data_IF_767608493285
#
_entry.id   IF_767608493285
#
_cell.length_a   1.000
_cell.length_b   1.000
_cell.length_c   1.000
_cell.angle_alpha   90.00
_cell.angle_beta   90.00
_cell.angle_gamma   90.00
#
_symmetry.space_group_name_H-M   'P 1'
#
loop_
_entity.id
_entity.type
_entity.pdbx_description
1 polymer ?
#
# COMPACT_ATOMS: atom_id res chain seq x y z
N UNK A 1 -0.56 13.16 -5.62
CA UNK A 1 -0.04 11.33 -4.50
C UNK A 1 1.35 11.44 -4.02
N UNK A 2 2.29 11.22 -4.98
CA UNK A 2 3.91 10.94 -3.97
C UNK A 2 3.85 11.94 -2.85
N UNK A 3 3.56 12.90 -2.56
CA UNK A 3 3.79 13.59 -1.74
C UNK A 3 2.56 13.78 -0.35
N UNK A 4 1.54 13.00 -1.07
CA UNK A 4 0.46 13.08 0.37
C UNK A 4 0.89 11.50 1.05
N UNK A 5 0.88 10.74 -0.16
CA UNK A 5 1.81 9.13 0.72
C UNK A 5 3.02 9.34 1.47
N UNK A 6 4.00 10.57 0.85
CA UNK A 6 5.28 10.64 2.03
C UNK A 6 5.03 11.36 3.08
N UNK A 7 3.43 12.52 3.34
CA UNK A 7 3.41 12.96 3.99
C UNK A 7 2.01 12.05 5.42
N UNK A 8 1.49 11.17 4.88
CA UNK A 8 1.13 10.14 5.34
C UNK A 8 1.81 8.99 6.52
N UNK A 9 3.12 8.74 5.81
CA UNK A 9 4.08 8.29 5.68
C UNK A 9 5.19 8.43 5.58
N UNK A 10 6.15 9.47 6.59
CA UNK A 10 7.06 10.04 6.37
C UNK A 10 8.72 9.04 5.79
N UNK A 11 8.54 7.66 6.37
CA UNK A 11 9.41 6.87 6.48
C UNK A 11 9.63 6.26 5.13
N UNK A 12 8.18 6.13 4.37
CA UNK A 12 8.69 5.80 3.09
C UNK A 12 9.91 5.94 2.13
N UNK A 13 10.52 5.51 1.64
CA UNK A 13 11.90 5.23 1.26
C UNK A 13 11.90 5.81 -0.63
N UNK A 14 10.54 4.95 -1.23
CA UNK A 14 10.50 5.13 -2.47
C UNK A 14 8.58 5.17 -2.56
N UNK A 15 8.27 5.92 -3.43
CA UNK A 15 6.58 6.15 -4.21
C UNK A 15 6.97 6.12 -5.28
N UNK A 16 6.17 4.58 -5.99
CA UNK A 16 6.50 4.99 -7.31
C UNK A 16 5.01 4.90 -7.97
N UNK A 17 4.79 5.66 -9.09
CA UNK A 17 3.32 5.61 -9.74
C UNK A 17 3.52 5.44 -10.94
N UNK A 18 2.59 4.24 -11.33
CA UNK A 18 2.62 3.59 -12.89
C UNK A 18 1.21 3.84 -13.21
N UNK A 19 0.61 3.90 -14.22
CA UNK A 19 -0.36 3.63 -14.79
C UNK A 19 -0.71 1.68 -15.13
N UNK A 20 -1.71 1.35 -14.75
CA UNK A 20 -2.55 0.08 -14.43
C UNK A 20 -2.29 -0.34 -15.76
N UNK A 21 -1.52 -1.36 -16.07
CA UNK A 21 -1.24 -2.48 -17.76
C UNK A 21 -1.80 -3.81 -17.60
N UNK A 22 -2.70 -4.34 -16.55
CA UNK A 22 -3.15 -5.24 -16.49
C UNK A 22 -3.99 -5.31 -17.29
N UNK A 23 -4.72 -4.49 -18.17
CA UNK A 23 -5.71 -4.24 -19.27
C UNK A 23 -7.24 -5.09 -18.59
N UNK A 24 -6.71 -4.89 -17.75
CA UNK A 24 -8.63 -5.52 -16.59
C UNK A 24 -9.34 -4.23 -16.01
N UNK A 25 -8.65 -3.55 -15.50
CA UNK A 25 -8.48 -2.52 -14.71
C UNK A 25 -7.91 -0.95 -14.93
N UNK A 26 -8.52 0.03 -14.91
CA UNK A 26 -8.18 1.61 -15.04
C UNK A 26 -7.87 2.15 -13.94
N UNK A 27 -6.38 2.78 -13.91
CA UNK A 27 -6.01 3.53 -12.49
C UNK A 27 -4.96 3.78 -12.54
N UNK A 28 -3.97 3.70 -11.14
CA UNK A 28 -2.76 4.21 -10.82
C UNK A 28 -2.45 2.32 -10.46
N UNK A 29 -1.12 1.93 -10.23
CA UNK A 29 -0.72 1.20 -9.26
C UNK A 29 0.17 2.28 -8.48
N UNK A 30 0.61 2.27 -6.76
CA UNK A 30 1.23 2.95 -6.44
C UNK A 30 1.60 2.08 -5.58
N UNK A 31 3.14 1.99 -5.38
CA UNK A 31 3.87 1.53 -4.90
C UNK A 31 4.68 1.88 -3.69
N UNK A 32 4.95 1.98 -2.43
CA UNK A 32 5.14 2.11 -1.65
C UNK A 32 6.04 1.50 -1.08
N UNK A 33 7.37 1.63 -0.97
CA UNK A 33 8.45 0.88 0.24
C UNK A 33 9.00 1.92 1.64
N UNK A 34 8.89 0.51 2.55
CA UNK A 34 9.34 1.15 3.77
C UNK A 34 10.32 0.89 4.14
N UNK A 35 11.24 1.60 5.06
CA UNK A 35 12.62 1.01 5.70
C UNK A 35 13.16 -0.29 5.89
N UNK A 36 13.82 -0.75 6.32
CA UNK A 36 14.57 -2.09 7.02
C UNK A 36 14.19 -2.49 8.47
N UNK A 37 13.57 -2.63 9.05
CA UNK A 37 12.63 -2.66 10.54
C UNK A 37 11.91 -1.70 10.70
N UNK A 38 11.16 -1.27 9.74
CA UNK A 38 9.74 0.05 10.20
C UNK A 38 8.89 -1.26 10.72
N UNK A 39 8.17 -1.22 11.18
CA UNK A 39 6.88 -1.89 11.98
C UNK A 39 5.71 -1.08 11.03
N UNK A 40 5.21 -2.12 10.15
CA UNK A 40 3.96 -1.74 9.90
C UNK A 40 2.80 -1.82 10.90
N UNK A 41 1.86 -0.90 11.03
CA UNK A 41 0.88 -0.97 12.26
C UNK A 41 -0.55 -0.87 10.60
N UNK A 42 -1.51 -1.33 10.95
CA UNK A 42 -2.69 -1.07 11.07
C UNK A 42 -3.35 0.56 10.21
N UNK A 43 -2.76 1.24 11.48
CA UNK A 43 -3.17 3.10 11.09
C UNK A 43 -1.89 3.51 10.08
N UNK A 44 -0.82 3.25 10.08
CA UNK A 44 0.72 3.42 8.65
C UNK A 44 -0.05 2.68 7.81
N UNK A 45 -0.67 1.47 7.50
CA UNK A 45 -1.05 1.16 6.46
C UNK A 45 -2.46 1.83 5.74
N UNK A 46 -3.43 2.08 6.90
CA UNK A 46 -4.55 2.62 6.40
C UNK A 46 -4.27 4.48 6.25
N UNK A 47 -3.39 5.21 7.07
CA UNK A 47 -3.28 6.24 6.59
C UNK A 47 -2.59 6.15 5.28
N UNK A 48 -1.60 5.45 4.83
CA UNK A 48 -1.16 5.06 2.93
C UNK A 48 -2.42 5.15 2.21
N UNK A 49 -2.97 4.39 2.30
CA UNK A 49 -4.22 3.64 1.38
C UNK A 49 -5.16 4.89 1.28
N UNK A 50 -5.34 5.38 2.21
CA UNK A 50 -7.12 6.74 2.35
C UNK A 50 -5.89 8.02 1.96
N UNK A 51 -4.46 7.94 1.90
CA UNK A 51 -3.96 9.24 1.19
C UNK A 51 -3.83 9.30 -0.20
N UNK A 52 -3.29 7.68 -0.53
CA UNK A 52 -2.81 7.62 -2.36
C UNK A 52 -4.48 7.78 -2.75
N UNK A 53 -5.37 7.05 -2.32
CA UNK A 53 -7.24 7.18 -2.46
C UNK A 53 -7.34 8.65 -2.92
N UNK A 54 -7.35 9.83 -1.74
CA UNK A 54 -7.60 10.62 -1.37
C UNK A 54 -6.83 12.19 -2.78
N UNK A 55 -5.65 11.27 -2.88
CA UNK A 55 -5.14 12.66 -3.62
C UNK A 55 -4.97 11.78 -5.10
N UNK A 56 -5.44 11.32 -5.56
CA UNK A 56 -5.40 10.74 -6.74
C UNK A 56 -6.73 10.57 -8.09
N UNK A 57 -6.42 11.15 -9.68
CA UNK A 57 -7.29 11.38 -9.94
C UNK A 57 -6.64 10.77 -11.36
N UNK A 58 -6.35 10.03 -12.10
CA UNK A 58 -7.54 8.65 -12.00
C UNK A 58 -7.42 8.44 -10.77
N UNK A 59 -8.60 6.98 -9.93
CA UNK A 59 -8.16 6.91 -8.86
C UNK A 59 -7.27 5.86 -8.53
N UNK A 60 -6.60 4.77 -7.68
CA UNK A 60 -5.72 4.03 -7.34
C UNK A 60 -6.60 2.50 -8.19
N UNK A 61 -5.86 1.72 -9.45
CA UNK A 61 -6.29 0.18 -9.28
C UNK A 61 -5.38 -0.60 -7.93
N UNK A 62 -4.58 -0.29 -7.40
CA UNK A 62 -3.68 -0.57 -6.56
C UNK A 62 -2.63 0.25 -5.84
N UNK A 63 -3.21 -0.25 -4.57
CA UNK A 63 -1.90 0.12 -3.88
C UNK A 63 -1.18 -1.03 -3.30
N UNK A 64 0.67 -0.75 -3.33
CA UNK A 64 1.44 -2.36 -2.95
C UNK A 64 1.80 -1.26 -1.49
N UNK A 65 2.33 -1.69 -0.47
CA UNK A 65 2.65 -1.86 0.49
C UNK A 65 3.86 -2.64 0.39
N UNK A 66 5.28 -2.36 0.50
CA UNK A 66 6.44 -3.20 0.09
C UNK A 66 7.30 -2.79 1.58
N UNK A 67 7.52 -3.73 2.32
CA UNK A 67 8.17 -3.26 3.40
C UNK A 67 10.02 -3.53 2.81
N UNK A 68 11.21 -2.83 3.06
CA UNK A 68 12.13 -3.88 2.61
C UNK A 68 13.13 -4.13 3.46
N UNK A 69 12.60 -6.10 3.16
CA UNK A 69 13.14 -6.69 4.13
C UNK A 69 14.46 -6.93 5.08
N UNK A 70 15.00 -7.61 5.81
CA UNK A 70 15.99 -7.62 6.17
C UNK A 70 16.09 -9.15 5.55
N UNK A 71 17.31 -9.90 5.50
CA UNK A 71 17.33 -10.81 4.51
C UNK A 71 17.05 -12.20 5.48
N UNK A 72 15.89 -12.42 5.64
CA UNK A 72 14.58 -13.53 6.48
C UNK A 72 13.35 -12.78 6.02
N UNK A 73 13.01 -13.35 4.41
CA UNK A 73 11.87 -12.43 4.34
C UNK A 73 10.17 -12.72 4.41
N UNK A 74 10.08 -12.53 6.12
CA UNK A 74 9.18 -12.88 6.55
C UNK A 74 8.54 -11.66 7.46
N UNK A 75 9.22 -11.09 8.22
CA UNK A 75 8.90 -10.44 9.10
C UNK A 75 8.18 -8.56 8.79
N UNK A 76 8.74 -8.15 8.23
CA UNK A 76 8.12 -6.83 7.84
C UNK A 76 7.10 -7.03 7.02
N UNK A 77 7.10 -8.13 5.96
CA UNK A 77 5.89 -8.51 4.64
C UNK A 77 4.70 -8.91 5.66
N UNK A 78 5.11 -10.04 7.03
CA UNK A 78 4.08 -10.82 7.72
C UNK A 78 3.26 -9.39 8.95
N UNK A 79 3.84 -8.74 9.18
CA UNK A 79 3.49 -7.61 9.77
C UNK A 79 2.36 -6.56 8.96
N UNK A 80 2.95 -6.14 7.59
CA UNK A 80 1.89 -5.50 6.31
C UNK A 80 1.27 -6.46 6.25
N UNK A 81 0.96 -7.70 6.34
CA UNK A 81 -0.21 -8.89 5.91
C UNK A 81 -0.95 -8.65 7.08
N UNK A 82 -0.31 -9.30 8.51
CA UNK A 82 -0.91 -9.40 9.63
C UNK A 82 -1.57 -7.58 10.09
N UNK A 83 -1.32 -6.52 9.68
CA UNK A 83 -2.12 -5.42 9.81
C UNK A 83 -3.49 -5.16 8.69
N UNK A 84 -2.88 -5.71 7.32
CA UNK A 84 -4.15 -6.17 6.76
C UNK A 84 -5.42 -7.29 6.87
N UNK A 85 -4.58 -8.18 7.86
CA UNK A 85 -5.94 -8.84 8.55
C UNK A 85 -6.29 -8.66 9.86
N UNK A 86 -6.15 -7.29 10.47
CA UNK A 86 -6.40 -6.73 11.43
C UNK A 86 -7.19 -5.78 11.45
N UNK A 87 -7.45 -5.44 9.58
CA UNK A 87 -8.33 -4.31 9.18
C UNK A 87 -9.40 -4.89 8.64
N UNK A 88 -9.33 -6.39 8.36
CA UNK A 88 -10.61 -7.08 7.65
C UNK A 88 -10.46 -6.63 6.28
N UNK A 89 -9.71 -6.24 5.62
CA UNK A 89 -9.60 -5.93 4.26
C UNK A 89 -9.00 -7.34 3.09
N UNK A 90 -9.29 -7.19 1.82
CA UNK A 90 -9.54 -8.30 1.17
C UNK A 90 -7.65 -8.06 0.89
N UNK A 91 -6.77 -8.24 0.22
CA UNK A 91 -5.38 -8.51 0.43
C UNK A 91 -4.76 -9.85 -0.76
N UNK A 92 -3.72 -9.10 -1.62
CA UNK A 92 -2.65 -10.06 -1.95
C UNK A 92 -1.25 -10.20 -1.83
N UNK A 93 -0.76 -10.95 -1.56
CA UNK A 93 0.62 -10.73 -1.45
C UNK A 93 1.42 -9.89 -2.77
N UNK A 94 1.87 -8.91 -2.68
CA UNK A 94 2.58 -8.39 -4.14
C UNK A 94 4.04 -9.51 -4.41
N UNK A 95 4.21 -9.46 -5.74
CA UNK A 95 5.76 -10.31 -6.08
C UNK A 95 6.96 -10.14 -4.94
N UNK A 96 7.09 -9.01 -4.46
CA UNK A 96 7.99 -8.79 -3.37
C UNK A 96 7.61 -8.42 -1.95
N UNK A 97 6.79 -9.76 -1.75
CA UNK A 97 6.41 -9.95 -0.07
C UNK A 97 5.51 -9.00 0.72
N UNK A 98 5.38 -7.94 0.22
CA UNK A 98 4.26 -7.16 0.47
C UNK A 98 3.14 -6.70 0.45
N UNK A 99 1.92 -6.41 0.68
CA UNK A 99 0.29 -6.38 0.67
C UNK A 99 0.37 -5.43 -0.29
N UNK A 100 -1.14 -6.24 -1.28
CA UNK A 100 -1.41 -5.75 -2.85
C UNK A 100 -3.31 -5.42 -2.30
N UNK A 101 -3.53 -3.88 -2.56
CA UNK A 101 -5.10 -3.50 -1.70
C UNK A 101 -5.65 -3.21 -3.06
N UNK A 102 -6.81 -3.78 -3.27
CA UNK A 102 -7.45 -3.14 -4.64
C UNK A 102 -8.54 -1.81 -4.48
N UNK A 103 -8.65 -1.66 -4.84
CA UNK A 103 -9.60 0.12 -4.84
C UNK A 103 -10.67 -0.01 -3.97
N UNK A 104 -11.28 -1.24 -4.16
CA UNK A 104 -12.91 -0.72 -3.61
C UNK A 104 -12.55 -1.73 -2.20
N UNK A 105 -11.75 -2.34 -1.87
CA UNK A 105 -11.29 -2.06 -0.24
C UNK A 105 -10.67 -0.55 0.17
N UNK A 106 -10.03 0.23 -0.48
CA UNK A 106 -9.36 1.37 -0.32
C UNK A 106 -10.45 2.52 -0.13
N UNK A 107 -11.67 2.34 -1.09
CA UNK A 107 -13.44 3.16 -0.90
C UNK A 107 -13.47 3.03 -0.17
N UNK A 108 -13.55 1.52 0.72
CA UNK A 108 -14.18 1.19 1.50
C UNK A 108 -13.74 1.91 3.26
N UNK A 109 -12.41 1.68 3.43
CA UNK A 109 -11.83 2.70 3.92
C UNK A 109 -11.62 4.56 4.18
N UNK A 110 -11.83 4.74 2.73
CA UNK A 110 -11.59 6.24 2.67
C UNK A 110 -13.28 6.72 3.55
N UNK A 111 -14.13 5.58 2.83
CA UNK A 111 -15.67 6.01 3.55
C UNK A 111 -16.15 6.95 2.60
N UNK A 112 -16.02 6.35 1.44
CA UNK A 112 -16.52 7.27 0.05
C UNK A 112 -17.47 6.19 -0.79
#
# INVERSE_FOLDING_TARGET
>A
MVDAVKAALPEALQVEVQPNQDGLTSGWVIDVEVPLGYVVTGDSLTAVLVSAWKASEPKPAFVKFNPWSTYEGKEGAIEAQRAADELGIDWSPSLSVGVNVPDYEIEKLAGE
#
